data_IF_174213007242
#
_entry.id   IF_174213007242
#
_cell.length_a   1.000
_cell.length_b   1.000
_cell.length_c   1.000
_cell.angle_alpha   90.00
_cell.angle_beta   90.00
_cell.angle_gamma   90.00
#
_symmetry.space_group_name_H-M   'P 1'
#
loop_
_entity.id
_entity.type
_entity.pdbx_description
1 polymer ?
#
# COMPACT_ATOMS: atom_id res chain seq x y z
N UNK A 1 -10.03 -32.01 14.26
CA UNK A 1 -9.49 -31.05 14.02
C UNK A 1 -10.82 -30.37 14.36
N UNK A 2 -11.81 -30.55 14.80
CA UNK A 2 -13.16 -29.68 15.36
C UNK A 2 -12.25 -28.49 16.76
N UNK A 3 -11.56 -29.44 17.55
CA UNK A 3 -10.91 -28.70 18.48
C UNK A 3 -10.35 -27.14 18.20
N UNK A 4 -9.22 -27.10 17.57
CA UNK A 4 -8.59 -26.31 16.54
C UNK A 4 -9.66 -25.45 15.94
N UNK A 5 -10.37 -25.75 14.96
CA UNK A 5 -11.74 -24.85 14.74
C UNK A 5 -12.16 -23.84 15.72
N UNK A 6 -12.92 -24.79 16.89
CA UNK A 6 -13.34 -23.84 17.98
C UNK A 6 -12.32 -22.84 18.53
N UNK A 7 -10.75 -23.42 18.17
CA UNK A 7 -10.46 -22.30 19.51
C UNK A 7 -9.79 -21.51 18.41
N UNK A 8 -9.83 -21.17 16.81
CA UNK A 8 -9.62 -20.31 16.10
C UNK A 8 -10.54 -19.37 15.88
N UNK A 9 -11.96 -19.64 16.20
CA UNK A 9 -13.24 -18.86 15.94
C UNK A 9 -13.37 -18.31 17.51
N UNK A 10 -12.63 -18.90 18.78
CA UNK A 10 -12.66 -18.13 19.80
C UNK A 10 -11.92 -17.20 20.14
N UNK A 11 -10.68 -17.16 19.14
CA UNK A 11 -9.80 -15.56 18.79
C UNK A 11 -10.77 -14.52 18.00
N UNK A 12 -11.87 -15.21 17.32
CA UNK A 12 -11.90 -14.63 15.99
C UNK A 12 -11.78 -14.78 14.45
N UNK A 13 -10.99 -15.68 14.26
CA UNK A 13 -10.69 -16.10 13.09
C UNK A 13 -11.69 -17.41 12.74
N UNK A 14 -11.64 -17.36 11.17
CA UNK A 14 -12.53 -18.37 10.33
C UNK A 14 -12.38 -19.54 10.81
N UNK A 15 -13.29 -20.29 10.98
CA UNK A 15 -13.21 -21.58 11.47
C UNK A 15 -12.80 -22.88 10.20
N UNK A 16 -12.78 -21.78 9.04
CA UNK A 16 -12.34 -22.33 7.73
C UNK A 16 -12.39 -21.54 6.71
N UNK A 17 -12.73 -22.14 5.57
CA UNK A 17 -12.67 -20.77 4.21
C UNK A 17 -13.76 -20.42 3.61
N UNK A 18 -14.32 -19.55 3.49
CA UNK A 18 -15.57 -18.85 3.56
C UNK A 18 -16.24 -19.30 2.01
N UNK A 19 -16.32 -20.21 2.15
CA UNK A 19 -17.34 -21.18 0.51
C UNK A 19 -18.81 -20.69 0.85
N UNK A 20 -19.37 -20.09 1.55
CA UNK A 20 -20.46 -19.41 1.98
C UNK A 20 -20.78 -17.88 0.98
N UNK A 21 -19.69 -17.37 0.21
CA UNK A 21 -19.47 -16.17 0.43
C UNK A 21 -20.56 -14.87 0.85
N UNK A 22 -20.40 -14.62 2.49
CA UNK A 22 -21.31 -13.77 2.76
C UNK A 22 -21.25 -12.37 2.36
N UNK A 23 -22.21 -11.74 2.42
CA UNK A 23 -21.93 -10.16 2.15
C UNK A 23 -21.04 -9.56 2.70
N UNK A 24 -20.30 -9.03 2.77
CA UNK A 24 -19.34 -7.73 3.76
C UNK A 24 -20.15 -6.63 3.90
N UNK A 25 -20.62 -6.40 5.17
CA UNK A 25 -20.82 -5.34 5.90
C UNK A 25 -20.20 -4.43 6.33
N UNK A 26 -18.70 -4.32 5.84
CA UNK A 26 -18.05 -3.21 5.83
C UNK A 26 -18.49 -2.14 5.12
N UNK A 27 -18.32 -0.71 5.45
CA UNK A 27 -18.06 0.33 4.67
C UNK A 27 -17.40 1.39 4.88
N UNK A 28 -16.79 2.18 3.74
CA UNK A 28 -16.12 3.53 3.79
C UNK A 28 -16.96 4.30 4.86
N UNK A 29 -16.11 5.39 5.23
CA UNK A 29 -16.83 6.24 5.99
C UNK A 29 -17.89 7.47 5.53
N UNK A 30 -17.97 7.06 4.10
CA UNK A 30 -19.15 7.81 3.24
C UNK A 30 -20.30 6.62 3.17
N UNK A 31 -20.15 5.72 3.64
CA UNK A 31 -21.33 4.49 3.57
C UNK A 31 -20.73 3.66 2.29
N UNK A 32 -19.73 4.08 1.32
CA UNK A 32 -19.53 3.35 0.26
C UNK A 32 -19.46 1.57 0.38
N UNK A 33 -19.83 0.86 -0.59
CA UNK A 33 -19.41 -0.53 0.09
C UNK A 33 -17.93 -1.11 -0.35
N UNK A 34 -17.84 0.00 -1.59
CA UNK A 34 -16.61 -0.83 -2.42
C UNK A 34 -15.71 0.74 -3.21
N UNK A 35 -14.81 0.82 -3.48
CA UNK A 35 -13.88 1.79 -4.09
C UNK A 35 -13.24 1.49 -5.37
N UNK A 36 -13.16 1.86 -6.42
CA UNK A 36 -12.25 1.41 -7.68
C UNK A 36 -10.90 2.05 -7.49
N UNK A 37 -10.11 1.54 -7.88
CA UNK A 37 -8.45 1.51 -7.06
C UNK A 37 -7.96 1.54 -9.21
N UNK A 38 -7.24 2.24 -9.82
CA UNK A 38 -6.25 1.70 -11.18
C UNK A 38 -4.73 1.72 -10.76
N UNK A 39 -4.39 0.54 -10.56
CA UNK A 39 -2.84 -0.04 -10.40
C UNK A 39 -2.32 -0.08 -11.70
N UNK A 40 -0.98 -0.20 -11.91
CA UNK A 40 0.04 1.58 -11.73
C UNK A 40 0.07 2.62 -12.79
N UNK A 41 0.02 3.34 -12.24
CA UNK A 41 -0.53 5.01 -12.65
C UNK A 41 1.07 5.71 -12.72
N UNK A 42 2.11 5.00 -13.60
CA UNK A 42 3.66 5.75 -13.77
C UNK A 42 3.19 7.18 -13.85
N UNK A 43 3.07 7.59 -13.45
CA UNK A 43 3.16 9.52 -13.28
C UNK A 43 2.16 10.18 -13.83
N UNK A 44 2.25 11.65 -14.32
CA UNK A 44 1.57 12.25 -14.16
C UNK A 44 0.61 12.63 -15.38
N UNK A 45 1.36 11.89 -16.50
CA UNK A 45 0.85 11.47 -17.70
C UNK A 45 -0.79 10.86 -17.77
N UNK A 46 0.03 9.79 -17.31
CA UNK A 46 -1.17 8.51 -17.15
C UNK A 46 -2.09 8.97 -16.45
N UNK A 47 -2.05 9.97 -15.13
CA UNK A 47 -2.76 10.18 -14.35
C UNK A 47 -3.71 11.58 -14.93
N UNK A 48 -3.39 12.10 -15.76
CA UNK A 48 -4.13 12.87 -16.30
C UNK A 48 -5.11 12.38 -17.47
N UNK A 49 -4.68 11.01 -18.51
CA UNK A 49 -5.59 10.51 -19.34
C UNK A 49 -6.56 9.54 -17.96
N UNK A 50 -6.38 9.07 -17.01
CA UNK A 50 -6.91 8.56 -16.03
C UNK A 50 -8.50 9.33 -15.71
N UNK A 51 -7.74 10.45 -15.49
CA UNK A 51 -9.06 11.49 -15.07
C UNK A 51 -10.02 12.17 -16.43
N UNK A 52 -9.29 12.09 -17.31
CA UNK A 52 -10.02 12.48 -18.99
C UNK A 52 -10.57 10.83 -19.39
N UNK A 53 -10.32 9.96 -19.36
CA UNK A 53 -11.08 8.78 -19.36
C UNK A 53 -12.22 8.39 -18.42
N UNK A 54 -11.94 8.77 -17.02
CA UNK A 54 -13.06 8.85 -16.12
C UNK A 54 -14.04 10.08 -16.06
N UNK A 55 -13.38 10.69 -16.36
CA UNK A 55 -14.85 11.86 -17.08
C UNK A 55 -15.87 11.58 -17.83
N UNK A 56 -15.02 11.00 -19.05
CA UNK A 56 -15.66 10.64 -20.13
C UNK A 56 -16.46 9.43 -20.17
N UNK A 57 -16.29 8.66 -19.23
CA UNK A 57 -17.25 7.40 -19.26
C UNK A 57 -17.90 7.43 -17.80
N UNK A 58 -17.41 8.33 -16.91
CA UNK A 58 -18.90 8.72 -15.81
C UNK A 58 -18.53 7.93 -14.97
N UNK A 59 -17.28 7.53 -14.57
CA UNK A 59 -16.62 6.19 -13.51
C UNK A 59 -15.82 7.28 -12.51
N UNK A 60 -16.47 7.09 -11.77
CA UNK A 60 -15.51 7.68 -10.01
C UNK A 60 -14.19 6.94 -9.96
N UNK A 61 -13.02 7.16 -10.32
CA UNK A 61 -11.83 6.45 -9.57
C UNK A 61 -11.67 7.22 -8.10
N UNK A 62 -11.25 6.61 -7.20
CA UNK A 62 -11.24 6.69 -5.56
C UNK A 62 -9.64 7.02 -5.59
N UNK A 63 -8.82 6.18 -5.75
CA UNK A 63 -7.25 6.18 -6.03
C UNK A 63 -6.71 5.56 -7.19
N UNK A 64 -5.57 6.05 -7.61
CA UNK A 64 -4.24 5.74 -8.04
C UNK A 64 -3.39 5.33 -7.42
N UNK A 65 -2.03 3.92 -7.59
CA UNK A 65 -1.61 4.07 -7.31
C UNK A 65 0.00 3.57 -8.21
N UNK A 66 1.12 4.08 -7.72
CA UNK A 66 2.25 3.72 -8.53
C UNK A 66 3.01 2.75 -8.19
N UNK A 67 3.33 1.93 -9.11
CA UNK A 67 4.03 1.01 -8.70
C UNK A 67 5.86 1.01 -8.56
N UNK A 68 6.37 1.93 -9.62
CA UNK A 68 7.98 2.06 -10.04
C UNK A 68 8.64 2.98 -8.64
N UNK A 69 7.92 3.55 -7.75
CA UNK A 69 7.94 3.99 -6.46
C UNK A 69 8.61 5.32 -6.11
N UNK A 70 8.37 5.74 -5.41
CA UNK A 70 8.88 7.11 -4.79
C UNK A 70 10.16 7.65 -5.34
N UNK A 71 11.47 6.54 -5.06
CA UNK A 71 12.98 7.06 -5.64
C UNK A 71 12.58 7.22 -7.13
N UNK A 72 11.95 6.68 -7.76
CA UNK A 72 12.32 6.44 -9.14
C UNK A 72 11.84 7.41 -9.45
N UNK A 73 10.94 8.51 -9.23
CA UNK A 73 10.29 9.84 -9.09
C UNK A 73 10.85 10.93 -8.94
N UNK A 74 10.73 11.84 -10.02
CA UNK A 74 10.95 13.21 -9.48
C UNK A 74 10.10 13.78 -8.84
N UNK A 75 10.66 15.26 -7.93
CA UNK A 75 9.42 15.76 -7.32
C UNK A 75 8.52 16.86 -7.68
N UNK A 76 9.08 17.05 -9.06
CA UNK A 76 7.94 17.62 -9.94
C UNK A 76 6.65 16.69 -10.26
N UNK A 77 6.74 16.04 -10.65
CA UNK A 77 6.49 14.58 -10.81
C UNK A 77 5.37 14.12 -9.73
N UNK A 78 6.09 14.06 -8.29
CA UNK A 78 5.06 13.78 -7.22
C UNK A 78 4.21 14.85 -6.84
N UNK A 79 4.39 16.10 -6.96
CA UNK A 79 3.27 17.39 -6.81
C UNK A 79 2.69 17.60 -7.63
N UNK A 80 3.08 17.29 -9.05
CA UNK A 80 2.02 17.57 -10.06
C UNK A 80 1.04 16.19 -9.83
N UNK A 81 1.25 14.74 -9.41
CA UNK A 81 0.06 13.75 -9.37
C UNK A 81 -0.49 14.55 -7.88
N UNK A 82 0.28 14.92 -6.93
CA UNK A 82 -0.40 15.28 -5.85
C UNK A 82 -2.06 16.14 -6.14
N UNK A 83 -1.42 17.38 -7.06
CA UNK A 83 -2.40 18.45 -7.04
C UNK A 83 -3.15 17.61 -8.34
N UNK A 84 -3.00 17.31 -9.49
CA UNK A 84 -4.15 16.46 -9.98
C UNK A 84 -4.99 15.75 -9.41
N UNK A 85 -4.76 14.60 -8.72
CA UNK A 85 -5.64 14.19 -8.09
C UNK A 85 -6.06 14.64 -6.69
N UNK A 86 -5.69 15.52 -5.97
CA UNK A 86 -6.43 16.38 -4.93
C UNK A 86 -8.02 17.06 -5.94
N UNK A 87 -7.40 17.89 -7.15
CA UNK A 87 -8.22 18.61 -7.73
C UNK A 87 -10.00 17.69 -8.27
N UNK A 88 -9.25 16.08 -8.29
CA UNK A 88 -10.47 15.23 -8.98
C UNK A 88 -10.67 14.51 -7.68
N UNK A 89 -10.17 14.79 -6.54
CA UNK A 89 -11.14 13.92 -5.07
C UNK A 89 -10.43 12.36 -5.20
N UNK A 90 -9.21 12.18 -5.86
CA UNK A 90 -8.46 11.02 -6.09
C UNK A 90 -7.56 10.64 -5.03
N UNK A 91 -7.46 9.62 -4.33
CA UNK A 91 -6.25 9.79 -3.61
C UNK A 91 -4.69 8.93 -4.25
N UNK A 92 -3.68 9.67 -4.49
CA UNK A 92 -2.52 9.04 -4.73
C UNK A 92 -1.69 8.09 -3.46
N UNK A 93 -0.96 7.00 -4.05
CA UNK A 93 -0.93 5.88 -3.07
C UNK A 93 0.99 5.16 -4.03
N UNK A 94 2.14 5.91 -3.34
CA UNK A 94 3.18 5.81 -3.97
C UNK A 94 3.55 4.28 -3.60
N UNK A 95 4.76 3.63 -3.90
CA UNK A 95 5.34 2.39 -3.49
C UNK A 95 6.70 3.44 -2.84
N UNK A 96 6.68 3.05 -0.93
CA UNK A 96 7.87 3.74 -0.63
C UNK A 96 9.22 2.81 -0.98
N UNK A 97 10.05 2.46 -1.27
CA UNK A 97 11.16 1.54 -1.79
C UNK A 97 12.55 2.70 -2.37
N UNK A 98 13.55 2.14 -1.83
CA UNK A 98 14.49 0.98 -2.55
C UNK A 98 13.64 -0.62 -1.25
N UNK A 99 14.19 -1.11 -2.59
CA UNK A 99 13.99 -3.00 -1.25
C UNK A 99 15.01 -3.55 -2.00
N UNK A 100 14.64 -5.24 -1.52
CA UNK A 100 16.25 -5.96 -1.65
C UNK A 100 16.59 -6.02 -3.22
N UNK A 101 15.25 -6.11 -4.27
CA UNK A 101 15.55 -6.41 -5.75
C UNK A 101 16.70 -4.79 -6.09
N UNK A 102 16.62 -3.81 -5.36
CA UNK A 102 18.15 -2.87 -5.98
C UNK A 102 18.98 -3.02 -4.97
N UNK A 103 19.02 -3.98 -4.46
CA UNK A 103 20.16 -4.61 -3.22
C UNK A 103 21.27 -5.04 -4.36
N UNK A 104 22.91 -5.48 -3.82
CA UNK A 104 23.44 -5.80 -4.25
C UNK A 104 23.80 -7.55 -4.04
N UNK A 105 22.65 -7.83 -3.16
CA UNK A 105 22.65 -9.34 -2.49
C UNK A 105 22.24 -10.26 -3.31
N UNK A 106 22.85 -11.44 -3.83
CA UNK A 106 22.61 -12.68 -3.85
C UNK A 106 21.24 -12.88 -3.87
N UNK A 107 20.56 -12.77 -2.85
CA UNK A 107 19.16 -13.24 -2.41
C UNK A 107 18.61 -13.01 -3.65
N UNK A 108 18.11 -12.02 -3.58
CA UNK A 108 16.98 -11.10 -4.55
C UNK A 108 16.50 -12.18 -5.66
N UNK A 109 17.93 -12.14 -6.50
CA UNK A 109 17.70 -12.94 -7.42
C UNK A 109 17.91 -14.41 -7.50
N UNK A 110 18.09 -15.02 -6.53
CA UNK A 110 18.19 -16.44 -6.26
C UNK A 110 17.01 -17.27 -6.69
N UNK A 111 17.11 -18.72 -7.09
CA UNK A 111 16.16 -19.42 -7.18
C UNK A 111 14.97 -19.18 -5.94
N UNK A 112 15.09 -19.56 -4.74
CA UNK A 112 14.45 -19.62 -3.73
C UNK A 112 14.31 -18.01 -2.73
N UNK A 113 14.64 -16.70 -3.10
CA UNK A 113 14.99 -16.06 -2.67
C UNK A 113 14.46 -14.74 -3.16
N UNK A 114 13.42 -14.65 -4.44
CA UNK A 114 12.39 -14.36 -5.25
C UNK A 114 11.50 -13.54 -4.65
N UNK A 115 11.12 -14.19 -3.34
CA UNK A 115 10.38 -13.47 -1.96
C UNK A 115 10.70 -12.35 -1.17
N UNK A 116 12.26 -12.25 -1.19
CA UNK A 116 12.92 -11.72 -0.44
C UNK A 116 12.92 -10.00 -1.58
N UNK A 117 12.86 -10.22 -2.42
CA UNK A 117 13.23 -9.18 -4.01
C UNK A 117 12.49 -8.24 -2.81
N UNK A 118 10.83 -8.31 -2.91
CA UNK A 118 9.87 -7.40 -2.73
C UNK A 118 10.48 -6.12 -0.80
N UNK A 119 10.78 -7.02 -0.27
CA UNK A 119 11.07 -6.89 0.92
C UNK A 119 12.01 -6.16 1.51
N UNK A 120 12.57 -5.50 2.44
CA UNK A 120 13.47 -4.50 2.74
C UNK A 120 14.71 -5.68 3.42
N UNK A 121 15.74 -5.07 3.19
CA UNK A 121 16.68 -5.86 3.45
C UNK A 121 17.96 -5.08 4.53
N UNK A 122 18.03 -5.17 5.70
CA UNK A 122 18.92 -4.67 6.75
C UNK A 122 18.63 -3.45 7.30
N UNK A 123 18.95 -2.53 8.07
CA UNK A 123 18.88 -1.47 8.42
C UNK A 123 18.72 -0.13 7.70
N UNK A 124 19.52 -0.47 6.77
CA UNK A 124 20.13 1.22 5.58
C UNK A 124 18.86 1.10 4.52
N UNK A 125 18.59 -0.24 4.20
CA UNK A 125 17.04 -0.19 3.41
C UNK A 125 15.86 0.30 3.72
N UNK A 126 15.94 -0.13 5.32
CA UNK A 126 14.41 -0.12 6.30
C UNK A 126 14.61 2.05 6.51
N UNK A 127 15.88 2.53 6.54
CA UNK A 127 15.82 3.90 6.43
C UNK A 127 15.82 4.51 5.14
N UNK A 128 16.52 3.83 4.05
CA UNK A 128 16.12 4.94 2.52
C UNK A 128 14.32 4.36 2.73
N UNK A 129 13.41 3.38 2.36
CA UNK A 129 11.94 3.76 2.21
C UNK A 129 11.58 4.32 3.39
N UNK A 130 12.02 4.69 4.62
CA UNK A 130 11.11 5.84 5.34
C UNK A 130 11.53 7.21 5.00
N UNK A 131 12.80 7.32 4.54
CA UNK A 131 13.12 8.65 4.18
C UNK A 131 12.06 8.76 2.70
N UNK A 132 12.09 7.80 2.26
CA UNK A 132 10.99 7.86 1.04
C UNK A 132 9.44 8.07 1.17
N UNK A 133 8.75 7.51 2.32
CA UNK A 133 7.92 7.77 3.13
C UNK A 133 7.88 9.64 3.54
N UNK A 134 8.83 9.65 4.19
CA UNK A 134 8.74 11.41 4.32
C UNK A 134 8.47 12.08 2.64
N UNK A 135 9.50 11.96 1.98
CA UNK A 135 9.83 12.63 0.57
C UNK A 135 8.41 12.33 -0.10
N UNK A 136 7.68 11.32 0.31
CA UNK A 136 6.32 11.37 -0.41
C UNK A 136 5.14 12.24 0.49
N UNK A 137 5.48 12.19 1.94
CA UNK A 137 4.53 12.92 2.73
C UNK A 137 4.88 15.05 2.49
N UNK A 138 5.66 15.38 2.31
CA UNK A 138 6.47 16.68 2.29
C UNK A 138 6.04 17.34 0.86
N UNK A 139 5.82 16.02 -0.18
CA UNK A 139 5.18 16.91 -1.70
C UNK A 139 3.73 16.32 -1.43
N UNK A 140 3.35 16.23 -0.57
CA UNK A 140 1.58 16.36 -0.48
C UNK A 140 0.46 15.38 -0.94
N UNK A 141 2.04 13.95 -0.76
CA UNK A 141 1.12 12.70 -0.76
C UNK A 141 0.35 12.36 0.64
N UNK A 142 -0.33 11.53 0.76
CA UNK A 142 -1.29 11.33 1.90
C UNK A 142 -1.17 9.94 2.11
N UNK A 143 -0.83 8.65 1.19
CA UNK A 143 -0.94 7.52 1.26
C UNK A 143 0.42 6.78 0.59
N UNK A 144 1.13 5.94 1.13
CA UNK A 144 2.28 4.94 0.14
C UNK A 144 1.99 3.48 0.26
N UNK A 145 2.50 2.86 -0.09
CA UNK A 145 2.73 1.50 -0.27
C UNK A 145 3.65 1.02 0.27
N UNK A 146 3.46 -0.02 1.13
CA UNK A 146 4.27 -0.83 1.84
C UNK A 146 4.31 -2.22 1.93
N UNK A 147 5.75 -2.97 1.10
CA UNK A 147 5.91 -4.61 1.42
C UNK A 147 6.21 -5.30 2.51
N UNK A 148 6.79 -4.63 3.75
CA UNK A 148 7.73 -5.01 4.47
C UNK A 148 6.65 -4.39 5.70
N UNK A 149 6.41 -5.39 7.20
CA UNK A 149 5.87 -5.25 8.11
C UNK A 149 6.79 -4.43 9.01
N UNK A 150 7.96 -4.70 9.39
CA UNK A 150 8.84 -3.79 9.81
C UNK A 150 8.68 -2.01 9.17
N UNK A 151 8.30 -2.26 8.14
CA UNK A 151 8.48 -0.60 7.90
C UNK A 151 7.01 -0.27 7.96
N UNK A 152 5.93 -1.20 8.05
CA UNK A 152 4.88 -0.67 8.16
C UNK A 152 4.31 -0.30 9.43
N UNK A 153 5.23 -0.91 10.54
CA UNK A 153 4.98 -0.80 11.70
C UNK A 153 5.91 0.93 12.58
N UNK A 154 7.26 0.58 11.88
CA UNK A 154 7.59 1.96 12.28
C UNK A 154 7.33 3.46 12.02
N UNK A 155 6.59 3.60 10.60
CA UNK A 155 6.50 4.19 9.51
C UNK A 155 4.44 4.56 10.44
N UNK A 156 3.92 3.40 10.87
CA UNK A 156 2.68 4.20 11.88
C UNK A 156 3.08 4.77 13.42
N UNK A 157 4.36 4.40 13.51
CA UNK A 157 4.79 4.65 15.21
C UNK A 157 5.64 6.02 14.63
N UNK A 158 6.05 6.38 13.60
CA UNK A 158 6.30 7.78 13.05
C UNK A 158 5.31 8.97 12.76
N UNK A 159 3.81 8.01 12.60
CA UNK A 159 2.45 8.93 12.28
C UNK A 159 2.55 9.16 13.65
N UNK A 160 2.48 8.14 14.79
CA UNK A 160 1.64 8.59 16.26
C UNK A 160 2.85 9.79 16.99
N UNK A 161 3.85 9.92 16.43
CA UNK A 161 5.03 10.40 17.04
C UNK A 161 4.96 12.19 16.45
N UNK A 162 3.76 12.04 15.29
CA UNK A 162 4.15 13.26 14.61
C UNK A 162 5.40 13.39 13.66
N UNK A 163 6.23 12.26 12.75
CA UNK A 163 6.88 12.80 12.24
C UNK A 163 6.30 12.25 10.50
N UNK A 164 4.85 12.08 10.65
CA UNK A 164 4.03 11.98 10.15
C UNK A 164 2.98 12.75 9.96
N UNK A 165 2.39 13.41 8.64
CA UNK A 165 0.89 13.59 8.71
C UNK A 165 -0.22 12.90 9.33
N UNK A 166 -1.10 12.97 10.63
CA UNK A 166 -1.76 12.40 11.28
C UNK A 166 -2.81 11.48 10.56
N UNK A 167 -3.58 12.06 9.29
CA UNK A 167 -4.34 11.65 8.86
C UNK A 167 -3.84 10.80 7.55
N UNK A 168 -2.01 10.09 7.48
CA UNK A 168 -1.61 9.48 6.09
C UNK A 168 -1.99 8.28 6.45
N UNK A 169 -2.02 7.85 5.34
CA UNK A 169 -2.67 6.38 4.89
C UNK A 169 -1.39 5.27 4.77
N UNK A 170 -1.26 4.59 5.24
CA UNK A 170 -0.07 2.94 4.79
C UNK A 170 -1.49 2.05 4.35
N UNK A 171 -0.81 1.64 3.03
CA UNK A 171 -1.11 0.38 2.26
C UNK A 171 -0.62 -0.48 1.85
N UNK A 172 -0.95 -1.55 2.50
CA UNK A 172 -0.06 -3.12 2.50
C UNK A 172 0.05 -3.71 0.77
N UNK A 173 0.94 -3.35 0.14
CA UNK A 173 1.59 -4.79 -0.91
C UNK A 173 0.91 -5.83 -0.98
N UNK A 174 0.35 -6.07 -2.07
CA UNK A 174 0.39 -8.12 -2.54
C UNK A 174 1.56 -8.20 -2.31
N UNK A 175 2.37 -7.64 -2.60
CA UNK A 175 4.00 -8.30 -2.66
C UNK A 175 4.76 -8.65 -0.98
N UNK A 176 4.07 -8.17 0.16
CA UNK A 176 3.78 -8.66 1.23
C UNK A 176 3.51 -10.45 1.53
N UNK A 177 2.55 -10.50 0.49
CA UNK A 177 2.25 -11.91 0.28
C UNK A 177 1.48 -12.61 1.68
N UNK A 178 0.71 -11.86 2.58
CA UNK A 178 0.03 -12.55 4.26
C UNK A 178 -1.08 -13.34 3.00
N UNK A 179 -1.23 -14.18 3.09
CA UNK A 179 -1.88 -15.32 2.37
C UNK A 179 -2.99 -15.83 3.92
N UNK A 180 -3.14 -15.66 5.06
CA UNK A 180 -4.19 -15.95 5.66
C UNK A 180 -5.10 -15.21 6.64
N UNK A 181 -6.08 -15.30 6.94
CA UNK A 181 -6.65 -14.07 7.96
C UNK A 181 -6.26 -14.39 9.51
N UNK A 182 -5.26 -15.38 9.98
CA UNK A 182 -4.38 -14.67 11.23
C UNK A 182 -2.92 -13.87 10.49
N UNK A 183 -2.20 -13.69 9.96
CA UNK A 183 -1.29 -13.12 9.19
C UNK A 183 -1.76 -11.92 8.88
N UNK A 184 -3.02 -12.09 8.23
CA UNK A 184 -3.40 -10.12 7.96
C UNK A 184 -3.93 -9.58 9.12
N UNK A 185 -4.71 -10.18 10.01
CA UNK A 185 -4.16 -9.61 11.01
C UNK A 185 -3.69 -9.33 12.37
N UNK A 186 -1.90 -9.71 12.29
CA UNK A 186 -1.06 -9.30 12.66
C UNK A 186 -0.48 -7.80 12.19
N UNK A 187 -1.24 -7.04 10.90
CA UNK A 187 -0.83 -5.99 10.26
C UNK A 187 -2.26 -5.20 10.37
N UNK A 188 -2.86 -5.33 10.95
CA UNK A 188 -4.76 -4.34 10.92
C UNK A 188 -4.11 -3.52 12.37
#
# INVERSE_FOLDING_TARGET
MDATRRFLTSMGLPAGDANELPTSAKRFPDGAQYRVEIPSTEGPAALAAIVEESNRYDVTIHRVSQGSGVLLMTDNEITEMALLAKTNGMEVSLFARPNAAWDTGAMAVSSGGKTVGPRLRGQEQLVQCLEDVKRAANLGIRSVLLADEGALWVADEMRRQGELPADFQFKMSVMMASANPAAIRLME
#
